data_IF_209634090901
#
_entry.id   IF_209634090901
#
_cell.length_a   1.000
_cell.length_b   1.000
_cell.length_c   1.000
_cell.angle_alpha   90.00
_cell.angle_beta   90.00
_cell.angle_gamma   90.00
#
_symmetry.space_group_name_H-M   'P 1'
#
loop_
_entity.id
_entity.type
_entity.pdbx_description
1 polymer ?
#
# COMPACT_ATOMS: atom_id res chain seq x y z
N UNK A 1 -11.95 9.20 -24.07
CA UNK A 1 -11.84 8.81 -22.72
C UNK A 1 -12.87 8.53 -21.83
N UNK A 2 -13.37 6.85 -21.86
CA UNK A 2 -14.24 6.65 -21.50
C UNK A 2 -13.76 7.28 -20.39
N UNK A 3 -14.87 7.63 -19.08
CA UNK A 3 -14.74 8.14 -17.55
C UNK A 3 -15.48 6.65 -16.94
N UNK A 4 -14.77 5.83 -16.32
CA UNK A 4 -15.61 4.46 -15.66
C UNK A 4 -16.13 5.44 -14.89
N UNK A 5 -18.04 5.40 -14.99
CA UNK A 5 -18.98 6.32 -14.35
C UNK A 5 -18.58 5.43 -12.82
N UNK A 6 -18.79 6.49 -11.91
CA UNK A 6 -18.59 5.85 -10.14
C UNK A 6 -20.06 4.58 -9.93
N UNK A 7 -20.81 5.13 -11.17
CA UNK A 7 -22.04 3.26 -10.37
C UNK A 7 -21.49 2.30 -11.15
N UNK A 8 -20.22 1.94 -12.22
CA UNK A 8 -19.66 1.21 -12.88
C UNK A 8 -18.58 0.56 -11.99
N UNK A 9 -18.36 1.47 -10.64
CA UNK A 9 -17.00 0.98 -10.02
C UNK A 9 -17.62 0.62 -8.67
N UNK A 10 -18.97 1.46 -8.50
CA UNK A 10 -19.78 0.82 -6.89
C UNK A 10 -20.32 -0.90 -7.17
N UNK A 11 -20.72 -0.43 -8.53
CA UNK A 11 -21.10 -2.38 -8.93
C UNK A 11 -19.89 -3.03 -8.46
N UNK A 12 -19.12 -2.88 -9.23
CA UNK A 12 -18.00 -3.78 -9.58
C UNK A 12 -17.25 -4.09 -8.26
N UNK A 13 -17.51 -2.93 -6.96
CA UNK A 13 -17.27 -3.07 -5.66
C UNK A 13 -18.13 -4.26 -4.92
N UNK A 14 -19.64 -3.59 -5.20
CA UNK A 14 -20.18 -4.58 -4.17
C UNK A 14 -20.24 -6.46 -4.71
N UNK A 15 -20.43 -6.05 -6.21
CA UNK A 15 -20.19 -7.82 -6.79
C UNK A 15 -19.06 -8.37 -5.90
N UNK A 16 -17.70 -7.59 -5.71
CA UNK A 16 -16.57 -8.44 -5.31
C UNK A 16 -16.99 -8.75 -3.73
N UNK A 17 -17.62 -7.93 -2.95
CA UNK A 17 -17.97 -7.66 -1.56
C UNK A 17 -19.10 -9.16 -1.58
N UNK A 18 -19.62 -8.97 -2.35
CA UNK A 18 -21.13 -10.22 -2.27
C UNK A 18 -20.15 -11.78 -2.63
N UNK A 19 -19.50 -12.00 -3.29
CA UNK A 19 -18.25 -13.16 -3.92
C UNK A 19 -17.57 -13.09 -2.57
N UNK A 20 -17.09 -12.55 -1.92
CA UNK A 20 -16.22 -12.32 -0.42
C UNK A 20 -17.40 -13.29 0.65
N UNK A 21 -18.28 -12.82 0.69
CA UNK A 21 -19.24 -13.03 1.79
C UNK A 21 -19.79 -14.43 1.39
N UNK A 22 -20.21 -14.58 0.15
CA UNK A 22 -20.60 -15.86 -0.68
C UNK A 22 -19.99 -17.15 -0.08
N UNK A 23 -18.39 -16.85 -0.46
CA UNK A 23 -17.65 -17.67 -0.34
C UNK A 23 -17.11 -18.63 0.98
N UNK A 24 -18.24 -17.63 1.88
CA UNK A 24 -17.19 -18.10 3.61
C UNK A 24 -18.03 -19.39 3.82
N UNK A 25 -18.33 -20.52 2.98
CA UNK A 25 -19.37 -21.31 3.35
C UNK A 25 -18.57 -22.39 3.31
N UNK A 26 -17.29 -23.25 2.75
CA UNK A 26 -16.52 -24.04 2.91
C UNK A 26 -15.45 -24.08 2.38
N UNK A 27 -14.71 -24.34 3.49
CA UNK A 27 -13.28 -24.31 3.74
C UNK A 27 -12.84 -25.49 3.23
N UNK A 28 -12.37 -25.45 1.88
CA UNK A 28 -11.52 -26.41 1.50
C UNK A 28 -10.76 -25.85 -0.16
N UNK A 29 -10.51 -26.25 -0.79
CA UNK A 29 -9.41 -25.49 -1.94
C UNK A 29 -9.60 -24.45 -2.88
N UNK A 30 -10.64 -23.50 -2.32
CA UNK A 30 -11.38 -22.03 -2.75
C UNK A 30 -10.39 -21.39 -2.20
N UNK A 31 -10.15 -21.26 -1.13
CA UNK A 31 -9.78 -20.22 -0.12
C UNK A 31 -7.89 -20.24 -0.20
N UNK A 32 -7.42 -21.46 -0.98
CA UNK A 32 -6.09 -21.00 -1.66
C UNK A 32 -5.91 -20.65 -2.71
N UNK A 33 -6.95 -20.59 -3.74
CA UNK A 33 -6.58 -19.33 -4.88
C UNK A 33 -6.74 -18.19 -4.12
N UNK A 34 -7.76 -18.25 -3.30
CA UNK A 34 -8.04 -16.30 -2.76
C UNK A 34 -6.97 -15.95 -2.57
N UNK A 35 -5.61 -17.00 -1.40
CA UNK A 35 -4.74 -16.43 -1.05
C UNK A 35 -3.49 -16.08 -2.12
N UNK A 36 -3.61 -16.65 -3.34
CA UNK A 36 -3.09 -16.69 -4.46
C UNK A 36 -3.23 -15.58 -5.34
N UNK A 37 -4.84 -15.39 -5.67
CA UNK A 37 -5.15 -14.30 -6.29
C UNK A 37 -4.62 -12.97 -5.42
N UNK A 38 -4.93 -13.08 -3.87
CA UNK A 38 -4.11 -11.71 -3.21
C UNK A 38 -2.75 -11.17 -3.16
N UNK A 39 -1.77 -12.63 -3.41
CA UNK A 39 -0.47 -13.02 -3.31
C UNK A 39 -0.24 -11.87 -5.05
N UNK A 40 -0.77 -12.19 -5.70
CA UNK A 40 -0.39 -11.68 -7.09
C UNK A 40 -1.03 -10.24 -7.64
N UNK A 41 -1.95 -9.56 -6.45
CA UNK A 41 -2.70 -8.49 -6.51
C UNK A 41 -1.62 -7.29 -5.73
N UNK A 42 -1.38 -8.23 -4.82
CA UNK A 42 0.18 -7.84 -3.82
C UNK A 42 1.42 -7.03 -4.21
N UNK A 43 1.62 -8.17 -5.01
CA UNK A 43 3.40 -8.09 -6.32
C UNK A 43 2.87 -6.74 -6.84
N UNK A 44 1.83 -6.98 -7.63
CA UNK A 44 1.09 -5.36 -8.90
C UNK A 44 1.75 -4.24 -7.56
N UNK A 45 1.04 -3.76 -6.92
CA UNK A 45 0.64 -2.52 -5.46
C UNK A 45 2.41 -2.24 -5.11
N UNK A 46 3.04 -3.56 -4.81
CA UNK A 46 3.88 -3.44 -4.41
C UNK A 46 5.39 -2.88 -5.08
N UNK A 47 5.51 -3.38 -6.74
CA UNK A 47 5.91 -3.19 -7.51
C UNK A 47 5.67 -1.49 -7.89
N UNK A 48 4.31 -1.32 -7.98
CA UNK A 48 3.76 -0.05 -8.11
C UNK A 48 4.50 1.34 -7.16
N UNK A 49 4.31 0.66 -6.08
CA UNK A 49 5.10 1.74 -5.13
C UNK A 49 6.58 1.88 -4.75
N UNK A 50 7.11 0.69 -4.76
CA UNK A 50 8.81 0.65 -4.73
C UNK A 50 9.02 1.45 -6.31
N UNK A 51 8.43 1.47 -7.20
CA UNK A 51 8.56 2.24 -8.59
C UNK A 51 8.78 3.85 -8.29
N UNK A 52 7.05 4.06 -7.43
CA UNK A 52 7.06 5.29 -7.43
C UNK A 52 7.96 6.21 -6.24
N UNK A 53 8.48 5.56 -5.32
CA UNK A 53 9.84 6.22 -4.40
C UNK A 53 10.85 6.22 -5.35
N UNK A 54 11.35 5.17 -5.88
CA UNK A 54 12.32 5.18 -6.96
C UNK A 54 11.80 6.55 -7.87
N UNK A 55 11.41 6.91 -8.91
CA UNK A 55 11.03 7.56 -9.66
C UNK A 55 11.06 8.89 -8.86
N UNK A 56 10.88 9.12 -7.25
CA UNK A 56 10.62 10.04 -6.46
C UNK A 56 12.23 10.38 -6.10
N UNK A 57 13.35 9.54 -6.03
CA UNK A 57 14.55 10.09 -5.29
C UNK A 57 15.21 10.13 -6.97
N UNK A 58 14.73 9.73 -8.23
CA UNK A 58 15.60 10.27 -9.26
C UNK A 58 15.27 11.59 -9.26
N UNK A 59 14.01 12.24 -9.39
CA UNK A 59 13.38 13.42 -9.51
C UNK A 59 14.15 14.47 -8.61
N UNK A 60 14.28 13.90 -7.19
CA UNK A 60 14.90 14.73 -6.13
C UNK A 60 16.43 15.31 -6.60
N UNK A 61 17.02 14.77 -7.19
CA UNK A 61 18.09 14.84 -7.77
C UNK A 61 18.05 15.93 -9.19
N UNK A 62 17.38 16.39 -9.46
CA UNK A 62 16.69 18.02 -10.67
C UNK A 62 16.85 19.05 -9.23
N UNK A 63 17.87 19.83 -10.31
CA UNK A 63 17.84 21.15 -9.79
C UNK A 63 16.15 21.69 -9.96
N UNK A 64 15.18 21.71 -10.53
CA UNK A 64 14.37 22.00 -10.91
C UNK A 64 12.94 21.37 -10.07
N UNK A 65 13.23 20.23 -9.84
CA UNK A 65 12.34 19.24 -8.96
C UNK A 65 11.70 20.47 -7.87
N UNK A 66 10.35 20.43 -7.45
CA UNK A 66 9.94 21.24 -6.39
C UNK A 66 9.03 20.21 -5.59
N UNK A 67 8.40 20.29 -4.47
CA UNK A 67 7.59 19.79 -3.68
C UNK A 67 6.29 19.69 -4.44
N UNK A 68 5.95 20.45 -5.07
CA UNK A 68 4.16 20.34 -5.94
C UNK A 68 4.69 19.50 -7.20
N UNK A 69 5.66 19.25 -7.71
CA UNK A 69 5.91 18.40 -9.06
C UNK A 69 5.62 16.87 -8.28
N UNK A 70 6.31 16.44 -7.15
CA UNK A 70 6.40 15.53 -6.67
C UNK A 70 4.67 14.76 -6.26
N UNK A 71 4.34 16.05 -5.16
CA UNK A 71 2.94 15.64 -4.65
C UNK A 71 1.91 15.55 -6.17
N UNK A 72 1.84 16.40 -6.53
CA UNK A 72 1.08 16.15 -7.86
C UNK A 72 1.50 14.55 -8.56
N UNK A 73 2.31 13.93 -8.65
CA UNK A 73 2.81 12.93 -9.37
C UNK A 73 1.91 11.71 -8.31
N UNK A 74 2.41 11.95 -7.24
CA UNK A 74 1.92 11.00 -5.82
C UNK A 74 0.37 11.01 -5.86
N UNK A 75 -0.09 11.68 -5.92
CA UNK A 75 -1.57 12.29 -5.90
C UNK A 75 -2.17 11.42 -7.51
N UNK A 76 -1.64 11.64 -8.08
CA UNK A 76 -1.96 11.21 -9.88
C UNK A 76 -1.91 9.37 -9.58
N UNK A 77 -1.15 8.66 -8.37
CA UNK A 77 -0.64 7.48 -8.94
C UNK A 77 -1.40 6.72 -7.82
N UNK A 78 -1.82 7.66 -7.05
CA UNK A 78 -2.92 7.36 -5.61
C UNK A 78 -4.66 6.96 -6.35
N UNK A 79 -4.47 7.22 -7.54
CA UNK A 79 -5.92 6.60 -8.56
C UNK A 79 -5.79 5.59 -8.84
N UNK A 80 -4.79 5.22 -9.62
CA UNK A 80 -4.64 3.94 -10.70
C UNK A 80 -4.90 2.85 -9.76
N UNK A 81 -4.36 2.65 -8.98
CA UNK A 81 -4.61 1.14 -8.31
C UNK A 81 -5.26 1.12 -6.82
N UNK A 82 -6.51 1.74 -7.27
CA UNK A 82 -7.07 2.29 -5.69
C UNK A 82 -8.63 1.65 -5.59
N UNK A 83 -8.91 1.29 -6.35
CA UNK A 83 -10.15 -0.32 -6.45
C UNK A 83 -9.06 -1.30 -5.86
N UNK A 84 -7.76 -1.87 -6.32
CA UNK A 84 -7.42 -2.81 -5.98
C UNK A 84 -6.76 -2.85 -4.52
N UNK A 85 -6.53 -1.90 -4.13
CA UNK A 85 -6.25 -1.12 -2.75
C UNK A 85 -7.21 -1.70 -2.18
N UNK A 86 -8.34 -1.34 -2.40
CA UNK A 86 -9.51 -0.92 -1.53
C UNK A 86 -10.14 -2.89 -1.38
N UNK A 87 -9.94 -3.40 -2.58
CA UNK A 87 -10.76 -4.83 -2.31
C UNK A 87 -9.54 -5.71 -1.47
N UNK A 88 -8.34 -5.52 -1.59
CA UNK A 88 -7.75 -6.27 -0.52
C UNK A 88 -7.40 -5.65 0.53
N UNK A 89 -7.98 -4.55 1.27
CA UNK A 89 -8.39 -4.02 2.91
C UNK A 89 -9.98 -4.82 2.84
N UNK A 90 -10.64 -4.54 2.16
CA UNK A 90 -11.71 -5.14 2.27
C UNK A 90 -11.49 -6.90 2.65
N UNK A 91 -10.29 -7.31 2.10
CA UNK A 91 -10.28 -9.16 2.47
C UNK A 91 -9.79 -8.70 4.24
N UNK A 92 -8.88 -8.13 3.95
CA UNK A 92 -7.54 -8.15 5.64
C UNK A 92 -8.54 -7.48 6.69
N UNK A 93 -9.61 -6.93 6.21
CA UNK A 93 -10.65 -5.94 7.52
C UNK A 93 -11.93 -6.80 8.27
N UNK A 94 -11.73 -8.00 7.16
CA UNK A 94 -12.21 -9.36 8.07
C UNK A 94 -11.25 -10.44 8.31
N UNK A 95 -10.53 -9.56 9.66
CA UNK A 95 -9.87 -10.74 10.33
C UNK A 95 -10.39 -11.13 11.26
N UNK A 96 -10.22 -12.59 11.42
CA UNK A 96 -10.75 -13.50 12.11
C UNK A 96 -10.13 -14.11 13.17
N UNK A 97 -10.68 -14.27 14.44
CA UNK A 97 -9.79 -15.17 15.09
C UNK A 97 -9.30 -16.26 15.33
N UNK A 98 -9.75 -17.02 14.13
CA UNK A 98 -8.84 -18.33 13.18
C UNK A 98 -8.13 -18.23 12.66
N UNK A 99 -7.53 -16.82 12.45
CA UNK A 99 -6.09 -16.68 11.53
C UNK A 99 -5.20 -17.89 12.55
N UNK A 100 -4.45 -18.57 11.55
CA UNK A 100 -3.38 -19.59 11.91
C UNK A 100 -2.11 -18.25 12.13
N UNK A 101 -0.85 -19.25 12.78
CA UNK A 101 0.28 -17.56 12.54
C UNK A 101 0.71 -17.73 10.77
N UNK A 102 0.37 -18.57 10.29
CA UNK A 102 1.37 -18.51 8.64
C UNK A 102 0.22 -17.00 8.10
N UNK A 103 -0.99 -17.62 8.21
CA UNK A 103 -1.88 -16.06 7.77
C UNK A 103 -2.03 -15.16 8.04
N UNK A 104 -1.55 -14.94 9.67
CA UNK A 104 -1.54 -13.54 10.30
C UNK A 104 -0.31 -13.12 10.09
N UNK A 105 0.99 -13.87 9.43
CA UNK A 105 2.35 -13.38 9.32
C UNK A 105 1.75 -13.10 7.63
N UNK A 106 1.34 -13.60 6.94
CA UNK A 106 0.43 -13.00 5.43
C UNK A 106 -0.21 -11.50 5.14
N UNK A 107 -1.37 -11.68 6.15
CA UNK A 107 -2.22 -10.46 6.38
C UNK A 107 -1.51 -9.33 7.11
N UNK A 108 -0.64 -9.42 7.86
CA UNK A 108 0.66 -8.82 8.52
C UNK A 108 1.15 -7.72 7.35
N UNK A 109 1.90 -8.45 6.86
CA UNK A 109 2.51 -8.36 5.76
C UNK A 109 2.18 -7.43 4.68
N UNK A 110 0.96 -7.74 4.33
CA UNK A 110 0.04 -6.70 3.88
C UNK A 110 -0.32 -5.77 4.03
N UNK A 111 -1.06 -5.76 5.24
CA UNK A 111 -0.80 -4.44 6.04
C UNK A 111 0.26 -3.33 5.63
N UNK A 112 1.63 -3.95 6.12
CA UNK A 112 2.51 -3.13 6.40
C UNK A 112 2.54 -2.60 4.56
N UNK A 113 2.53 -3.31 3.39
CA UNK A 113 2.84 -2.55 2.24
C UNK A 113 1.44 -1.37 1.59
N UNK A 114 0.39 -1.87 2.37
CA UNK A 114 -1.15 -0.98 2.07
C UNK A 114 -1.07 0.16 3.30
N UNK A 115 -0.37 0.18 4.10
CA UNK A 115 -0.16 1.21 5.42
C UNK A 115 1.48 2.36 4.63
N UNK A 116 2.48 1.76 4.02
CA UNK A 116 3.51 2.03 3.52
C UNK A 116 3.75 2.90 2.21
N UNK A 117 2.51 2.52 1.32
CA UNK A 117 2.46 3.03 -0.18
C UNK A 117 1.83 4.14 -0.31
N UNK A 118 1.45 5.50 0.80
CA UNK A 118 0.84 6.93 0.30
C UNK A 118 -0.78 6.80 0.81
N UNK A 119 -1.26 5.94 1.21
CA UNK A 119 -2.21 6.21 2.56
C UNK A 119 -1.58 7.62 3.12
N UNK A 120 -2.69 8.80 3.43
CA UNK A 120 -4.17 9.03 4.01
C UNK A 120 -4.86 10.49 3.39
N UNK A 121 -6.11 9.76 3.53
CA UNK A 121 -7.08 10.92 3.59
C UNK A 121 -8.13 10.22 4.91
N UNK A 122 -8.20 8.88 4.98
CA UNK A 122 -9.18 8.44 5.58
C UNK A 122 -8.58 8.00 7.30
N UNK A 123 -6.93 7.74 7.37
CA UNK A 123 -6.74 7.44 8.61
C UNK A 123 -5.97 8.24 9.06
N UNK A 124 -6.19 9.28 9.99
CA UNK A 124 -5.39 10.35 11.04
C UNK A 124 -3.49 10.22 10.62
N UNK A 125 -3.30 10.75 9.71
CA UNK A 125 -1.77 11.38 9.11
C UNK A 125 -0.55 10.26 9.88
N UNK A 126 -1.02 8.98 9.81
CA UNK A 126 0.65 8.25 10.59
C UNK A 126 0.34 6.94 10.05
N UNK A 127 1.25 6.78 9.28
CA UNK A 127 1.77 5.69 8.72
C UNK A 127 3.18 4.89 8.97
N UNK A 128 3.21 4.47 9.68
CA UNK A 128 4.12 2.94 9.54
C UNK A 128 3.76 1.99 10.19
N UNK A 129 3.58 0.60 10.39
CA UNK A 129 3.21 0.02 11.33
C UNK A 129 4.59 -0.34 12.07
N UNK A 130 4.38 -0.47 13.74
CA UNK A 130 5.38 -0.57 14.85
C UNK A 130 6.23 -1.78 14.45
N UNK A 131 6.30 -2.41 13.70
CA UNK A 131 6.73 -3.79 13.58
C UNK A 131 7.88 -3.52 11.90
N UNK A 132 7.52 -2.90 11.23
CA UNK A 132 7.83 -2.41 9.58
C UNK A 132 8.61 -0.94 9.76
N UNK A 133 8.60 -0.52 11.01
CA UNK A 133 9.77 0.74 11.38
C UNK A 133 8.29 1.66 12.37
N UNK A 134 9.44 2.59 12.72
CA UNK A 134 8.65 4.13 13.15
C UNK A 134 8.59 5.33 12.06
N UNK A 135 7.73 5.96 11.57
CA UNK A 135 7.99 7.40 10.85
C UNK A 135 6.01 7.48 10.69
N UNK A 136 6.53 9.29 11.34
CA UNK A 136 4.81 9.43 11.79
C UNK A 136 4.25 9.99 10.94
N UNK A 137 4.66 9.88 9.49
CA UNK A 137 4.54 10.39 7.93
C UNK A 137 4.78 10.56 7.07
N UNK A 138 4.00 10.15 5.91
CA UNK A 138 4.24 9.24 4.53
C UNK A 138 4.93 10.77 3.89
N UNK A 139 5.72 10.23 3.20
CA UNK A 139 6.24 11.30 2.01
C UNK A 139 4.76 12.35 2.24
N UNK A 140 4.09 12.09 1.54
CA UNK A 140 3.00 13.24 1.31
C UNK A 140 2.30 13.83 2.43
N UNK A 141 2.52 13.40 3.47
CA UNK A 141 2.59 14.03 4.82
C UNK A 141 3.68 14.87 5.21
N UNK A 142 4.72 14.81 4.87
CA UNK A 142 6.26 15.21 4.40
C UNK A 142 6.03 16.36 3.75
N UNK A 143 5.46 16.12 2.68
CA UNK A 143 5.66 17.61 1.75
C UNK A 143 4.17 18.20 1.80
N UNK A 144 3.10 18.09 2.77
CA UNK A 144 2.22 18.62 3.06
C UNK A 144 2.60 19.50 4.44
N UNK A 145 3.99 19.35 4.68
CA UNK A 145 4.69 19.92 6.21
C UNK A 145 5.23 21.02 5.71
N UNK A 146 5.57 20.32 4.54
CA UNK A 146 7.04 21.16 4.12
C UNK A 146 6.79 22.68 3.15
N UNK A 147 5.10 22.15 3.25
CA UNK A 147 4.25 23.20 2.00
C UNK A 147 3.83 24.44 3.33
N UNK A 148 4.05 24.05 4.05
CA UNK A 148 3.73 25.15 5.32
C UNK A 148 4.66 26.06 6.06
N UNK A 149 6.10 25.47 5.91
CA UNK A 149 7.03 26.24 6.45
C UNK A 149 8.04 26.90 5.20
N UNK A 150 7.94 28.36 6.16
CA UNK A 150 8.80 29.46 5.32
C UNK A 150 9.86 29.05 5.06
N UNK A 151 10.57 29.00 3.36
CA UNK A 151 11.98 28.25 3.08
C UNK A 151 12.95 29.62 2.85
N UNK A 152 13.12 30.39 3.96
CA UNK A 152 14.21 31.36 3.92
C UNK A 152 15.84 30.18 4.01
N UNK A 153 15.59 28.85 4.19
CA UNK A 153 16.48 28.27 4.10
C UNK A 153 16.36 27.07 3.16
N UNK A 154 17.02 27.04 2.26
CA UNK A 154 16.49 26.28 1.08
C UNK A 154 17.94 25.05 1.21
N UNK A 155 17.91 23.73 0.96
CA UNK A 155 18.85 22.77 0.69
C UNK A 155 17.95 21.47 2.34
N UNK A 156 17.33 22.14 3.02
CA UNK A 156 16.98 20.94 4.22
C UNK A 156 15.92 19.75 4.00
N UNK A 157 14.99 20.54 2.97
CA UNK A 157 13.91 19.61 2.45
C UNK A 157 14.07 18.51 1.72
N UNK A 158 14.99 18.38 0.73
CA UNK A 158 14.91 17.15 -0.44
C UNK A 158 15.75 15.96 0.47
N UNK A 159 16.84 16.61 1.33
CA UNK A 159 17.20 15.49 2.26
C UNK A 159 15.96 14.43 3.15
N UNK A 160 15.22 15.56 3.73
CA UNK A 160 13.88 14.98 4.45
C UNK A 160 12.93 14.22 3.94
N UNK A 161 12.49 14.53 2.47
CA UNK A 161 12.44 13.59 1.07
C UNK A 161 12.75 11.99 0.98
N UNK A 162 13.99 12.49 0.83
CA UNK A 162 15.16 11.48 0.57
C UNK A 162 15.12 10.26 1.78
N UNK A 163 15.39 10.67 2.89
CA UNK A 163 15.51 10.08 3.99
C UNK A 163 14.12 9.57 3.96
N UNK A 164 12.67 10.04 4.07
CA UNK A 164 11.40 9.32 4.15
C UNK A 164 11.32 8.13 2.80
N UNK A 165 11.75 8.52 2.19
CA UNK A 165 11.70 7.93 0.26
C UNK A 165 12.49 6.32 1.37
N UNK A 166 13.36 6.64 0.99
CA UNK A 166 14.51 5.48 1.62
C UNK A 166 13.37 4.76 2.65
N UNK A 167 13.27 5.54 4.48
CA UNK A 167 12.82 4.55 4.91
C UNK A 167 11.34 3.93 4.80
N UNK A 168 10.71 4.38 3.96
CA UNK A 168 9.72 3.60 3.28
C UNK A 168 9.77 2.17 2.49
N UNK A 169 10.76 2.63 1.49
CA UNK A 169 11.13 1.85 0.26
C UNK A 169 11.77 0.07 1.33
N UNK A 170 11.98 0.48 2.69
CA UNK A 170 13.05 -0.51 3.32
C UNK A 170 11.40 -1.02 4.00
N UNK A 171 10.82 -0.39 4.24
CA UNK A 171 9.80 -0.98 5.12
C UNK A 171 8.77 -1.31 4.11
N UNK A 172 8.24 -1.47 2.84
CA UNK A 172 7.73 -1.75 2.36
C UNK A 172 8.05 -3.45 1.47
N UNK A 173 9.55 -3.30 1.22
CA UNK A 173 10.64 -4.56 1.24
C UNK A 173 10.14 -5.37 2.37
N UNK A 174 10.16 -5.06 3.94
CA UNK A 174 10.21 -5.91 4.87
C UNK A 174 8.70 -6.83 4.84
N UNK A 175 7.81 -5.50 4.69
CA UNK A 175 6.31 -6.47 4.54
C UNK A 175 6.11 -7.06 3.40
N UNK A 176 6.75 -6.91 2.12
CA UNK A 176 7.02 -8.27 0.80
C UNK A 176 7.30 -9.06 1.50
N UNK A 177 8.58 -8.92 2.10
CA UNK A 177 9.22 -10.72 2.30
C UNK A 177 8.42 -11.04 3.24
N UNK A 178 7.66 -10.38 4.00
CA UNK A 178 6.85 -11.22 5.27
C UNK A 178 5.40 -12.05 4.24
N UNK A 179 4.94 -10.97 3.33
CA UNK A 179 3.93 -11.67 2.57
C UNK A 179 4.48 -13.12 1.69
N UNK A 180 5.64 -12.99 1.30
CA UNK A 180 5.98 -13.82 0.22
C UNK A 180 6.09 -15.50 1.39
N UNK A 181 6.51 -15.43 2.74
CA UNK A 181 7.02 -15.74 3.57
C UNK A 181 5.54 -16.48 4.09
N UNK A 182 4.91 -15.68 4.58
CA UNK A 182 3.22 -16.18 5.23
C UNK A 182 2.55 -16.82 3.80
N UNK A 183 2.60 -16.80 2.47
CA UNK A 183 2.37 -17.21 1.48
C UNK A 183 2.90 -18.83 1.20
N UNK A 184 4.45 -18.78 1.59
CA UNK A 184 4.35 -20.43 0.78
C UNK A 184 4.82 -21.09 2.26
N UNK A 185 4.17 -20.21 3.32
CA UNK A 185 4.03 -21.74 4.61
C UNK A 185 2.46 -21.63 4.34
N UNK A 186 1.63 -20.79 3.56
CA UNK A 186 -0.07 -21.32 3.20
C UNK A 186 0.27 -22.25 2.33
N UNK A 187 0.90 -22.09 1.24
CA UNK A 187 1.04 -22.75 -0.03
C UNK A 187 1.26 -24.19 0.53
N UNK A 188 2.57 -24.82 1.14
CA UNK A 188 2.94 -25.23 2.07
C UNK A 188 1.81 -26.47 2.42
N UNK A 189 0.87 -25.89 3.50
CA UNK A 189 0.26 -26.21 4.08
C UNK A 189 -1.05 -26.61 3.37
N UNK A 190 -1.37 -26.17 2.30
CA UNK A 190 -3.39 -26.24 1.85
C UNK A 190 -2.97 -26.23 0.11
N UNK A 191 -1.56 -26.65 -0.48
CA UNK A 191 -1.58 -27.56 -1.79
C UNK A 191 -0.92 -28.86 -1.45
#
# INVERSE_FOLDING_TARGET
MDGISLANLAISVYEKIRELIVGKKNFNNQEFTYFEEIFDDMKIITDDYLRLLHCTLEELNDYNCSTKIIKNRIEEKRIELFTLRERIRGFVSISDDTYTDEMTLFIKGIMGVLKGGASIAIENGHAITKDYGMGDHTILDIINKLENIDYSQGITWRNQIIQAVEQQKNAIQLAWKDICKGFALIEKKYK
#
